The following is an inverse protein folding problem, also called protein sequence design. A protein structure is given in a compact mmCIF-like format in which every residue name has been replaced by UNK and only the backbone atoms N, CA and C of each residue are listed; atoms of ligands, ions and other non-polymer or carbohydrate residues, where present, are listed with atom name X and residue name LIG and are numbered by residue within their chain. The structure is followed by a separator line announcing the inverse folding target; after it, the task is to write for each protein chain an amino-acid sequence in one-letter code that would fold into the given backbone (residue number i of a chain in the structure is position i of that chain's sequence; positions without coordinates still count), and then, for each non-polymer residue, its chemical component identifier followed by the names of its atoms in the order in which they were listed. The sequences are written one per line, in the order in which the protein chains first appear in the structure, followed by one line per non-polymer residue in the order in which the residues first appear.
data_IF_636116976700
#
_entry.id   IF_636116976700
#
_cell.length_a   1.000
_cell.length_b   1.000
_cell.length_c   1.000
_cell.angle_alpha   90.00
_cell.angle_beta   90.00
_cell.angle_gamma   90.00
#
_symmetry.space_group_name_H-M   'P 1'
#
loop_
_entity.id
_entity.type
_entity.pdbx_description
1 polymer ?
#
# COMPACT_ATOMS: atom_id res chain seq x y z
N UNK A 1 -27.20 -7.75 -7.51
CA UNK A 1 -26.37 -6.87 -7.40
C UNK A 1 -25.23 -7.24 -7.55
N UNK A 2 -23.97 -6.75 -8.25
CA UNK A 2 -22.62 -7.17 -8.10
C UNK A 2 -22.16 -6.09 -6.78
N UNK A 3 -21.62 -6.95 -5.71
CA UNK A 3 -21.23 -6.14 -4.55
C UNK A 3 -19.84 -5.45 -5.04
N UNK A 4 -20.54 -4.15 -4.91
CA UNK A 4 -19.13 -2.86 -5.10
C UNK A 4 -18.37 -3.10 -4.37
N UNK A 5 -17.19 -3.87 -4.70
CA UNK A 5 -15.53 -3.84 -3.40
C UNK A 5 -15.43 -2.83 -3.51
N UNK A 6 -15.79 -2.22 -1.70
CA UNK A 6 -15.13 -0.96 -1.33
C UNK A 6 -13.85 -0.94 -1.43
N UNK A 7 -12.91 0.57 -1.59
CA UNK A 7 -11.58 0.40 -1.83
C UNK A 7 -11.49 0.21 -0.09
N UNK A 8 -10.62 -0.26 0.56
CA UNK A 8 -10.08 -0.66 1.64
C UNK A 8 -9.16 0.66 2.12
N UNK A 9 -9.08 1.27 3.14
CA UNK A 9 -8.14 2.13 3.84
C UNK A 9 -7.49 1.92 5.14
N UNK A 10 -6.25 1.98 4.85
CA UNK A 10 -5.32 1.66 5.80
C UNK A 10 -4.41 2.86 5.96
N UNK A 11 -4.41 3.04 7.53
CA UNK A 11 -3.55 4.16 8.04
C UNK A 11 -1.65 3.40 8.11
N UNK A 12 -0.75 4.35 7.67
CA UNK A 12 0.38 4.05 7.55
C UNK A 12 1.06 4.71 8.78
N UNK A 13 1.53 3.26 9.44
CA UNK A 13 2.38 3.82 10.77
C UNK A 13 4.01 4.71 10.43
N UNK A 14 3.55 6.15 12.22
CA UNK A 14 4.52 7.04 11.65
C UNK A 14 5.88 6.22 11.45
N UNK A 15 6.42 4.96 11.86
CA UNK A 15 7.58 4.07 11.83
C UNK A 15 8.05 3.64 10.24
N UNK A 16 7.18 3.94 9.48
CA UNK A 16 6.80 2.93 8.16
C UNK A 16 6.85 4.52 7.29
N UNK A 17 8.39 4.39 6.30
CA UNK A 17 7.97 5.30 4.70
C UNK A 17 7.41 4.98 3.93
N UNK A 18 6.65 5.86 3.13
CA UNK A 18 6.21 5.11 1.49
C UNK A 18 6.93 4.77 0.78
N UNK A 19 8.06 5.12 1.09
CA UNK A 19 9.31 4.21 0.20
C UNK A 19 9.14 2.90 0.20
N UNK A 20 9.66 2.86 1.78
CA UNK A 20 9.55 0.97 2.06
C UNK A 20 8.16 0.45 1.39
N UNK A 21 6.96 1.01 1.73
CA UNK A 21 6.52 0.12 1.31
C UNK A 21 5.93 0.06 -0.43
N UNK A 22 6.93 0.87 -1.53
CA UNK A 22 6.73 0.65 -2.41
C UNK A 22 7.86 -0.35 -3.13
N UNK A 23 9.08 -0.27 -2.44
CA UNK A 23 10.06 -1.16 -2.46
C UNK A 23 9.84 -2.86 -2.31
N UNK A 24 8.63 -2.63 -0.97
CA UNK A 24 8.62 -4.04 -0.90
C UNK A 24 7.57 -4.86 -1.83
N UNK A 25 6.87 -3.83 -2.02
CA UNK A 25 5.56 -4.70 -2.85
C UNK A 25 6.74 -4.71 -4.33
N UNK A 26 7.35 -3.90 -4.93
CA UNK A 26 8.22 -3.60 -6.49
C UNK A 26 8.69 -5.25 -6.19
N UNK A 27 9.97 -5.41 -5.06
CA UNK A 27 10.52 -6.77 -5.17
C UNK A 27 9.62 -8.08 -4.53
N UNK A 28 8.34 -7.72 -3.65
CA UNK A 28 7.74 -9.02 -3.15
C UNK A 28 7.21 -9.71 -4.46
N UNK A 29 6.08 -8.88 -5.21
CA UNK A 29 5.32 -9.07 -5.97
C UNK A 29 4.95 -7.82 -7.00
N UNK A 30 6.74 -7.26 -7.75
CA UNK A 30 6.58 -6.50 -9.20
C UNK A 30 5.85 -5.81 -9.04
N UNK A 31 5.63 -4.96 -8.56
CA UNK A 31 4.62 -3.36 -8.67
C UNK A 31 5.29 -2.62 -9.32
N UNK A 32 4.74 -1.77 -10.07
CA UNK A 32 5.04 -0.45 -10.99
C UNK A 32 4.36 0.72 -10.40
N UNK A 33 5.17 1.80 -10.50
CA UNK A 33 4.74 3.20 -9.74
C UNK A 33 4.42 3.70 -10.41
N UNK A 34 3.91 4.54 -10.41
CA UNK A 34 3.32 6.30 -10.95
C UNK A 34 3.11 6.84 -9.92
N UNK A 35 3.90 8.44 -10.09
CA UNK A 35 3.91 9.17 -9.03
C UNK A 35 3.05 10.63 -10.11
N UNK A 36 1.75 10.57 -9.48
CA UNK A 36 1.28 10.98 -10.04
C UNK A 36 0.70 13.14 -9.83
N UNK A 37 1.54 13.09 -8.09
CA UNK A 37 1.64 14.30 -7.57
C UNK A 37 2.54 14.05 -6.57
N UNK A 38 3.47 15.45 -6.75
CA UNK A 38 4.94 15.20 -5.59
C UNK A 38 4.45 16.29 -4.45
N UNK A 39 3.38 17.65 -5.19
CA UNK A 39 2.97 18.55 -3.94
C UNK A 39 1.56 18.84 -4.09
N UNK A 40 1.14 19.54 -3.36
CA UNK A 40 1.24 19.90 -1.83
C UNK A 40 0.92 18.85 -0.95
N UNK A 41 0.26 17.36 -1.65
CA UNK A 41 0.20 16.24 -1.35
C UNK A 41 0.63 15.33 -2.16
N UNK A 42 1.72 14.58 -1.81
CA UNK A 42 2.20 13.48 -2.69
C UNK A 42 1.04 12.16 -2.94
N UNK A 43 1.05 11.58 -4.38
CA UNK A 43 0.13 10.85 -4.65
C UNK A 43 0.36 10.11 -5.46
N UNK A 44 0.80 8.67 -4.58
CA UNK A 44 1.78 7.75 -5.67
C UNK A 44 0.50 6.52 -5.72
N UNK A 45 0.53 5.77 -7.61
CA UNK A 45 0.00 4.81 -7.76
C UNK A 45 0.57 3.73 -7.98
N UNK A 46 0.20 2.72 -7.78
CA UNK A 46 0.97 0.91 -7.81
C UNK A 46 0.01 0.31 -8.40
N UNK A 47 0.28 0.30 -9.53
CA UNK A 47 -0.30 -1.03 -10.58
C UNK A 47 0.58 -1.94 -10.16
N UNK A 48 -0.32 -3.56 -10.14
CA UNK A 48 0.39 -5.17 -9.96
C UNK A 48 0.18 -5.64 -11.14
N UNK A 49 1.63 -6.41 -10.90
CA UNK A 49 1.99 -6.83 -12.22
C UNK A 49 0.78 -8.17 -13.27
N UNK A 50 -0.43 -8.20 -12.63
CA UNK A 50 -1.72 -9.24 -12.30
C UNK A 50 -2.73 -8.60 -12.01
N UNK A 51 -3.69 -9.00 -12.66
CA UNK A 51 -5.35 -8.47 -12.52
C UNK A 51 -5.87 -8.88 -10.94
N UNK A 52 -5.05 -10.20 -10.83
CA UNK A 52 -5.62 -10.99 -8.95
C UNK A 52 -5.37 -10.26 -8.10
N UNK A 53 -3.93 -9.33 -8.10
CA UNK A 53 -4.00 -8.41 -7.30
C UNK A 53 -4.47 -7.04 -7.11
N UNK A 54 -4.29 -6.28 -5.99
CA UNK A 54 -5.33 -5.28 -5.90
C UNK A 54 -4.47 -3.90 -6.47
N UNK A 55 -5.14 -2.76 -6.95
CA UNK A 55 -4.33 -1.94 -7.14
C UNK A 55 -3.92 -0.83 -5.86
N UNK A 56 -2.82 -0.37 -5.55
CA UNK A 56 -2.81 0.76 -4.76
C UNK A 56 -2.58 1.91 -4.65
N UNK A 57 -2.82 2.82 -3.62
CA UNK A 57 -2.61 4.32 -3.67
C UNK A 57 -2.02 4.95 -2.41
N UNK A 58 -1.00 5.42 -2.96
CA UNK A 58 -0.52 6.43 -1.38
C UNK A 58 -0.85 8.05 -1.49
N UNK A 59 -1.65 7.65 -0.40
CA UNK A 59 -1.62 9.64 -0.08
C UNK A 59 -1.52 9.89 1.52
N UNK A 60 -0.45 10.99 1.22
CA UNK A 60 -0.06 11.05 2.79
C UNK A 60 0.64 10.01 3.43
N UNK A 61 0.05 9.54 4.80
CA UNK A 61 -0.25 8.61 5.34
C UNK A 61 -1.33 7.76 5.31
N UNK A 62 -1.52 7.74 4.52
CA UNK A 62 -3.04 6.40 3.96
C UNK A 62 -2.51 5.67 2.74
N UNK A 63 -2.93 4.30 2.89
CA UNK A 63 -2.70 3.47 2.07
C UNK A 63 -4.06 2.83 1.38
N UNK A 64 -4.31 3.39 0.21
CA UNK A 64 -5.85 3.02 -0.25
C UNK A 64 -5.81 1.34 -0.81
N UNK A 65 -6.32 0.32 -0.98
CA UNK A 65 -6.30 -1.03 -1.84
C UNK A 65 -7.45 -1.08 -2.30
N UNK A 66 -7.85 -1.97 -3.72
CA UNK A 66 -8.44 -1.70 -4.75
C UNK A 66 -8.43 -3.13 -5.34
N UNK A 67 -9.10 -4.01 -5.47
CA UNK A 67 -10.66 -4.02 -4.44
C UNK A 67 -9.79 -4.44 -2.76
N UNK A 68 -11.08 -3.78 -2.12
CA UNK A 68 -10.80 -3.81 -0.34
C UNK A 68 -11.25 -5.10 0.05
N UNK A 69 -11.47 -5.90 -0.80
CA UNK A 69 -11.87 -7.54 0.52
C UNK A 69 -11.28 -8.06 1.76
N UNK A 70 -11.47 -8.58 2.41
CA UNK A 70 -10.90 -9.45 3.88
C UNK A 70 -9.32 -9.72 3.90
N UNK A 71 -9.30 -10.25 2.63
CA UNK A 71 -8.06 -11.17 2.40
C UNK A 71 -6.63 -9.92 1.94
N UNK A 72 -7.36 -8.93 1.12
CA UNK A 72 -6.49 -7.86 0.71
C UNK A 72 -6.50 -6.85 2.26
N UNK A 73 -6.77 -6.79 3.04
CA UNK A 73 -6.72 -6.60 4.23
C UNK A 73 -5.89 -6.99 5.48
N UNK A 74 -6.33 -7.96 5.47
CA UNK A 74 -5.25 -9.31 6.07
C UNK A 74 -3.81 -8.98 5.90
N UNK A 75 -3.39 -9.84 4.24
CA UNK A 75 -2.11 -9.00 3.85
C UNK A 75 -1.51 -8.26 3.93
N UNK A 76 -1.59 -6.44 3.85
CA UNK A 76 -1.83 -5.17 3.61
C UNK A 76 -1.37 -4.96 5.23
N UNK A 77 -2.04 -5.24 6.50
CA UNK A 77 -2.00 -4.86 7.50
C UNK A 77 -0.77 -5.89 7.91
N UNK A 78 -0.86 -7.01 7.78
CA UNK A 78 0.57 -8.04 8.62
C UNK A 78 1.68 -7.02 7.45
N UNK A 79 1.79 -6.79 6.12
CA UNK A 79 2.69 -5.95 5.69
C UNK A 79 3.28 -4.88 6.64
N UNK A 80 2.31 -3.57 6.35
CA UNK A 80 2.67 -2.73 7.41
C UNK A 80 3.28 -2.93 8.93
N UNK A 81 2.71 -3.89 9.75
CA UNK A 81 3.28 -4.57 10.80
C UNK A 81 4.97 -4.72 11.03
N UNK A 82 4.95 -5.49 9.44
CA UNK A 82 6.42 -6.21 9.09
C UNK A 82 6.91 -4.84 9.15
N UNK A 83 7.03 -3.81 8.09
CA UNK A 83 7.68 -2.86 7.82
C UNK A 83 8.02 -2.13 8.74
N UNK A 84 6.87 -1.75 10.07
CA UNK A 84 7.08 -1.07 10.99
C UNK A 84 8.17 -1.92 12.15
N UNK A 85 7.97 -3.14 12.21
CA UNK A 85 9.26 -3.23 13.05
C UNK A 85 10.69 -3.63 12.37
N UNK A 86 10.92 -3.55 11.80
CA UNK A 86 12.05 -3.52 10.82
C UNK A 86 12.57 -2.45 11.28
N UNK A 87 11.55 -1.24 10.86
CA UNK A 87 12.42 -0.07 11.24
C UNK A 87 12.33 0.46 12.71
N UNK A 88 11.62 0.13 13.60
CA UNK A 88 12.00 0.01 14.83
C UNK A 88 12.89 -0.50 15.81
N UNK A 89 13.83 -1.70 15.21
CA UNK A 89 14.95 -2.25 15.70
C UNK A 89 15.95 -1.27 15.39
N UNK A 90 16.00 0.37 15.35
CA UNK A 90 17.62 1.23 15.17
C UNK A 90 17.11 1.46 15.88
N UNK A 91 16.67 1.55 17.64
CA UNK A 91 17.04 2.86 18.45
C UNK A 91 17.81 2.18 19.53
#
# INVERSE_FOLDING_TARGET
MPEVSHPLALEIPSGVSVTAIMDFLKRGQGYVWSVLSRGPVPLLLGHPPRSNLPEVIVISKMLFVNPGDDIARGRFVMMLDLLNRQNGGHS
#
